data_IF_748723155471
#
_entry.id   IF_748723155471
#
_cell.length_a   1.000
_cell.length_b   1.000
_cell.length_c   1.000
_cell.angle_alpha   90.00
_cell.angle_beta   90.00
_cell.angle_gamma   90.00
#
_symmetry.space_group_name_H-M   'P 1'
#
loop_
_entity.id
_entity.type
_entity.pdbx_description
1 polymer ?
#
# COMPACT_ATOMS: atom_id res chain seq x y z
N UNK A 1 86.27 38.95 12.17
CA UNK A 1 85.24 40.26 11.79
C UNK A 1 84.47 40.41 13.26
N UNK A 2 84.34 41.37 13.83
CA UNK A 2 83.60 41.32 14.84
C UNK A 2 82.33 42.30 13.81
N UNK A 3 80.73 41.66 14.40
CA UNK A 3 79.64 42.05 14.10
C UNK A 3 79.32 43.17 14.55
N UNK A 4 79.15 44.10 13.50
CA UNK A 4 79.15 46.04 13.83
C UNK A 4 77.33 45.97 13.93
N UNK A 5 77.05 46.24 15.08
CA UNK A 5 75.99 46.92 15.45
C UNK A 5 75.33 47.63 14.94
N UNK A 6 74.42 47.35 13.80
CA UNK A 6 73.81 49.17 13.22
C UNK A 6 72.41 49.10 13.54
N UNK A 7 72.21 49.73 14.30
CA UNK A 7 70.67 50.26 14.99
C UNK A 7 69.89 51.09 13.39
N UNK A 8 69.02 51.05 13.44
CA UNK A 8 68.07 51.64 12.21
C UNK A 8 67.93 52.72 13.67
N UNK A 9 67.47 54.10 12.72
CA UNK A 9 67.39 55.35 13.03
C UNK A 9 65.40 55.07 13.58
N UNK A 10 65.37 55.85 14.59
CA UNK A 10 64.27 55.82 15.50
C UNK A 10 62.70 55.80 14.79
N UNK A 11 62.61 57.08 13.56
CA UNK A 11 61.76 56.82 13.23
C UNK A 11 61.37 56.00 12.02
N UNK A 12 62.59 55.23 11.58
CA UNK A 12 62.13 53.94 10.60
C UNK A 12 61.55 52.41 11.42
N UNK A 13 62.28 52.50 12.54
CA UNK A 13 62.04 51.68 13.58
C UNK A 13 60.62 51.04 14.12
N UNK A 14 59.97 52.62 14.32
CA UNK A 14 58.51 53.13 14.88
C UNK A 14 57.57 52.65 13.34
N UNK A 15 57.89 52.88 12.34
CA UNK A 15 57.57 52.63 11.30
C UNK A 15 57.27 51.38 10.98
N UNK A 16 57.90 50.48 11.31
CA UNK A 16 58.58 49.00 10.88
C UNK A 16 57.61 48.40 11.84
N UNK A 17 57.80 48.94 13.18
CA UNK A 17 56.76 48.35 13.99
C UNK A 17 55.33 48.44 14.09
N UNK A 18 54.70 49.33 13.75
CA UNK A 18 53.23 49.64 13.42
C UNK A 18 53.27 48.93 12.33
N UNK A 19 53.80 49.00 10.60
CA UNK A 19 53.72 48.09 9.97
C UNK A 19 53.37 46.64 10.76
N UNK A 20 54.76 45.93 11.43
CA UNK A 20 53.94 43.97 11.79
C UNK A 20 52.98 44.46 13.17
N UNK A 21 52.83 45.43 13.26
CA UNK A 21 51.64 45.31 14.35
C UNK A 21 50.32 44.78 13.05
N UNK A 22 50.15 45.73 12.20
CA UNK A 22 49.05 45.70 11.35
C UNK A 22 49.45 44.83 10.96
N UNK A 23 49.73 44.05 10.34
CA UNK A 23 50.15 42.73 9.86
C UNK A 23 49.65 41.43 10.36
N UNK A 24 50.23 41.46 11.69
CA UNK A 24 49.77 40.65 12.82
C UNK A 24 48.21 40.56 12.80
N UNK A 25 47.45 41.75 13.05
CA UNK A 25 46.03 42.10 12.99
C UNK A 25 45.72 41.66 12.32
N UNK A 26 46.19 41.71 10.56
CA UNK A 26 45.40 41.40 9.38
C UNK A 26 45.50 39.83 9.19
N UNK A 27 46.58 39.43 9.61
CA UNK A 27 46.73 37.52 9.48
C UNK A 27 46.07 37.30 10.66
N UNK A 28 46.18 37.41 11.70
CA UNK A 28 44.87 37.22 13.37
C UNK A 28 42.90 36.88 12.35
N UNK A 29 43.23 38.42 11.98
CA UNK A 29 41.74 38.71 11.55
C UNK A 29 41.11 37.52 10.37
N UNK A 30 42.10 37.37 9.51
CA UNK A 30 41.80 36.46 8.21
C UNK A 30 41.66 34.80 8.96
N UNK A 31 42.86 34.62 9.78
CA UNK A 31 43.00 33.32 10.08
C UNK A 31 41.70 32.92 11.04
N UNK A 32 41.47 33.95 11.96
CA UNK A 32 39.96 33.65 12.99
C UNK A 32 38.68 33.35 11.53
N UNK A 33 38.56 34.33 11.10
CA UNK A 33 37.74 34.56 9.85
C UNK A 33 37.62 33.06 9.23
N UNK A 34 38.25 32.09 8.80
CA UNK A 34 38.82 30.95 8.11
C UNK A 34 38.61 29.98 9.00
N UNK A 35 38.62 29.95 10.68
CA UNK A 35 38.70 29.09 11.34
C UNK A 35 36.78 29.16 11.63
N UNK A 36 36.57 30.26 11.66
CA UNK A 36 35.19 30.23 11.90
C UNK A 36 34.12 29.65 11.08
N UNK A 37 34.40 30.28 9.42
CA UNK A 37 33.85 29.72 8.67
C UNK A 37 34.02 28.26 8.57
N UNK A 38 35.22 27.09 8.83
CA UNK A 38 35.42 26.05 8.57
C UNK A 38 34.75 25.45 9.92
N UNK A 39 34.63 26.03 10.83
CA UNK A 39 33.58 25.81 12.08
C UNK A 39 32.20 25.36 11.44
N UNK A 40 31.32 26.53 10.73
CA UNK A 40 30.20 26.36 10.37
C UNK A 40 29.96 25.43 9.49
N UNK A 41 31.08 25.36 8.40
CA UNK A 41 30.92 24.33 7.82
C UNK A 41 30.24 23.19 8.21
N UNK A 42 31.77 22.55 8.82
CA UNK A 42 31.73 21.14 9.82
C UNK A 42 30.41 21.14 11.05
N UNK A 43 29.81 21.91 11.22
CA UNK A 43 29.00 21.81 11.95
C UNK A 43 27.58 21.65 10.89
N UNK A 44 27.36 22.34 9.77
CA UNK A 44 26.13 22.41 8.72
C UNK A 44 26.39 21.19 8.34
N UNK A 45 27.50 20.45 7.87
CA UNK A 45 27.65 19.09 7.10
C UNK A 45 27.22 18.25 8.33
N UNK A 46 27.63 18.43 9.52
CA UNK A 46 27.46 17.51 10.94
C UNK A 46 25.92 17.02 10.90
N UNK A 47 25.18 18.48 10.77
CA UNK A 47 23.43 18.79 10.88
C UNK A 47 23.12 17.76 9.66
N UNK A 48 23.23 18.40 8.28
CA UNK A 48 22.92 17.20 6.98
C UNK A 48 23.34 15.99 7.18
N UNK A 49 24.49 15.46 7.46
CA UNK A 49 24.55 14.19 7.68
C UNK A 49 23.93 13.63 8.56
N UNK A 50 23.62 13.96 9.57
CA UNK A 50 22.97 13.65 10.70
C UNK A 50 21.48 13.47 10.44
N UNK A 51 20.63 14.39 9.78
CA UNK A 51 18.99 14.35 9.56
C UNK A 51 19.27 13.26 8.32
N UNK A 52 19.75 13.30 7.34
CA UNK A 52 19.81 12.17 6.18
C UNK A 52 20.28 10.83 6.57
N UNK A 53 21.14 10.71 7.67
CA UNK A 53 20.96 9.17 8.22
C UNK A 53 19.98 8.71 9.03
N UNK A 54 19.21 10.04 10.02
CA UNK A 54 17.59 9.44 10.76
C UNK A 54 16.64 9.36 9.71
N UNK A 55 16.67 10.00 8.36
CA UNK A 55 15.56 9.81 7.78
C UNK A 55 15.79 8.17 6.98
N UNK A 56 16.83 7.99 7.02
CA UNK A 56 17.61 6.35 6.22
C UNK A 56 17.47 5.36 7.39
N UNK A 57 18.04 5.72 8.79
CA UNK A 57 17.39 5.08 9.70
C UNK A 57 15.71 4.94 9.81
N UNK A 58 14.56 5.83 9.34
CA UNK A 58 13.78 5.85 10.26
C UNK A 58 13.00 4.99 9.05
N UNK A 59 13.12 4.61 7.24
CA UNK A 59 12.96 4.36 6.22
C UNK A 59 13.52 2.67 6.68
N UNK A 60 14.41 2.90 6.90
CA UNK A 60 14.82 1.07 7.04
C UNK A 60 13.97 0.38 8.35
N UNK A 61 13.90 1.10 9.11
CA UNK A 61 13.23 0.71 10.43
C UNK A 61 11.99 0.48 10.24
N UNK A 62 11.21 0.89 9.13
CA UNK A 62 9.97 1.18 8.88
C UNK A 62 9.51 0.24 7.86
N UNK A 63 10.59 -0.36 7.27
CA UNK A 63 10.38 -1.55 5.89
C UNK A 63 10.99 -3.01 6.54
N UNK A 64 11.80 -2.80 7.59
CA UNK A 64 12.11 -3.90 8.69
C UNK A 64 10.89 -4.39 9.35
N UNK A 65 9.88 -3.44 9.83
CA UNK A 65 8.53 -3.72 10.97
C UNK A 65 7.62 -4.58 10.21
N UNK A 66 7.39 -3.77 9.12
CA UNK A 66 6.53 -3.57 7.72
C UNK A 66 6.69 -5.76 7.39
N UNK A 67 7.81 -5.50 6.97
CA UNK A 67 8.22 -7.17 6.65
C UNK A 67 7.69 -7.85 7.54
N UNK A 68 8.52 -7.87 8.84
CA UNK A 68 8.48 -8.69 10.31
C UNK A 68 6.67 -8.70 10.08
N UNK A 69 6.45 -7.72 10.57
CA UNK A 69 4.64 -8.12 10.26
C UNK A 69 3.94 -8.71 9.34
N UNK A 70 4.51 -8.58 8.31
CA UNK A 70 3.72 -9.37 6.98
C UNK A 70 4.54 -10.98 7.25
N UNK A 71 6.12 -11.13 7.30
CA UNK A 71 6.21 -12.61 7.74
C UNK A 71 5.69 -13.24 8.94
N UNK A 72 5.10 -12.38 10.24
CA UNK A 72 4.38 -13.08 10.95
C UNK A 72 2.80 -13.31 10.63
N UNK A 73 2.27 -12.62 9.84
CA UNK A 73 0.92 -12.99 9.32
C UNK A 73 0.82 -14.06 8.18
N UNK A 74 1.84 -14.39 7.83
CA UNK A 74 2.04 -15.45 6.62
C UNK A 74 2.46 -16.75 7.53
N UNK A 75 3.08 -16.82 8.78
CA UNK A 75 4.01 -17.68 9.02
C UNK A 75 2.00 -18.10 10.04
N UNK A 76 1.52 -17.30 10.78
CA UNK A 76 0.11 -17.13 10.99
C UNK A 76 -1.17 -17.83 10.17
N UNK A 77 -0.96 -17.64 8.73
CA UNK A 77 -2.00 -17.79 8.39
C UNK A 77 -1.50 -19.52 7.97
N UNK A 78 -0.07 -19.55 7.41
CA UNK A 78 0.43 -21.21 7.16
C UNK A 78 0.09 -21.96 8.38
N UNK A 79 -0.10 -21.52 9.52
CA UNK A 79 0.66 -22.24 10.76
C UNK A 79 -1.25 -22.90 10.72
N UNK A 80 -1.79 -21.81 10.36
CA UNK A 80 -4.06 -22.23 11.00
C UNK A 80 -4.22 -23.13 9.61
N UNK A 81 -3.89 -22.73 8.33
CA UNK A 81 -4.22 -23.73 7.20
C UNK A 81 -3.88 -24.98 7.67
N UNK A 82 -2.33 -25.14 7.57
CA UNK A 82 -2.05 -26.37 8.21
C UNK A 82 -2.80 -27.50 9.52
N UNK A 83 -3.25 -26.32 10.56
CA UNK A 83 -4.12 -26.77 11.83
C UNK A 83 -5.52 -27.26 10.86
N UNK A 84 -6.33 -26.38 10.31
CA UNK A 84 -7.60 -26.97 9.30
C UNK A 84 -7.64 -27.54 8.66
N UNK A 85 -6.12 -28.06 7.89
CA UNK A 85 -6.09 -29.17 7.43
C UNK A 85 -6.02 -30.38 8.14
N UNK A 86 -5.31 -30.59 9.06
CA UNK A 86 -5.43 -31.92 10.09
C UNK A 86 -6.45 -31.89 10.78
N UNK A 87 -7.62 -30.66 11.19
CA UNK A 87 -8.69 -31.08 11.82
C UNK A 87 -9.69 -31.33 10.59
N UNK A 88 -9.50 -31.09 9.65
CA UNK A 88 -10.24 -31.87 8.31
C UNK A 88 -10.35 -33.12 7.77
N UNK A 89 -8.47 -33.74 8.37
CA UNK A 89 -8.24 -34.81 7.57
C UNK A 89 -8.75 -36.29 9.29
N UNK A 90 -8.40 -35.37 10.42
CA UNK A 90 -9.36 -36.09 11.81
C UNK A 90 -10.79 -35.94 12.04
N UNK A 91 -11.85 -35.33 11.10
CA UNK A 91 -12.90 -35.15 10.94
C UNK A 91 -13.58 -36.62 10.00
N UNK A 92 -12.36 -36.49 9.10
CA UNK A 92 -13.05 -37.65 7.82
C UNK A 92 -12.99 -39.33 8.50
N UNK A 93 -11.86 -39.63 9.63
CA UNK A 93 -12.21 -40.68 10.36
C UNK A 93 -13.49 -41.30 11.34
N UNK A 94 -13.71 -41.95 11.21
CA UNK A 94 -14.97 -43.00 11.70
C UNK A 94 -15.33 -41.84 13.27
N UNK A 95 -16.51 -41.30 13.09
CA UNK A 95 -17.26 -40.84 14.58
C UNK A 95 -16.83 -39.23 14.50
N UNK A 96 -15.42 -38.65 13.27
CA UNK A 96 -15.06 -37.39 13.60
C UNK A 96 -16.22 -36.40 13.54
N UNK A 97 -17.07 -36.83 12.63
CA UNK A 97 -18.45 -35.43 12.67
C UNK A 97 -19.10 -35.42 13.52
N UNK A 98 -19.53 -36.20 14.23
CA UNK A 98 -20.34 -36.54 15.67
C UNK A 98 -19.62 -35.83 16.84
N UNK A 99 -18.10 -36.30 17.21
CA UNK A 99 -17.22 -35.92 17.97
C UNK A 99 -17.11 -34.03 17.82
N UNK A 100 -17.31 -33.92 16.45
CA UNK A 100 -17.07 -32.32 16.04
C UNK A 100 -18.38 -31.44 16.63
N UNK A 101 -19.60 -31.91 16.07
CA UNK A 101 -20.88 -31.79 16.73
C UNK A 101 -20.97 -31.48 18.19
N UNK A 102 -20.59 -32.59 19.13
CA UNK A 102 -20.12 -32.35 20.27
C UNK A 102 -19.54 -31.30 20.96
N UNK A 103 -18.30 -31.27 20.29
CA UNK A 103 -16.96 -30.05 20.66
C UNK A 103 -18.01 -28.48 20.60
N UNK A 104 -18.74 -28.43 19.25
CA UNK A 104 -19.81 -27.18 18.84
C UNK A 104 -20.33 -26.96 20.13
N UNK A 105 -21.35 -27.91 20.65
CA UNK A 105 -22.33 -27.71 21.47
C UNK A 105 -21.37 -27.41 22.93
N UNK A 106 -20.44 -28.14 23.03
CA UNK A 106 -20.01 -27.35 24.45
C UNK A 106 -19.83 -26.50 24.30
N UNK A 107 -18.53 -25.73 23.51
CA UNK A 107 -18.23 -23.90 22.90
C UNK A 107 -19.96 -23.56 23.40
N UNK A 108 -20.91 -23.70 22.53
CA UNK A 108 -21.64 -23.14 22.56
C UNK A 108 -22.38 -22.86 23.72
N UNK A 109 -22.47 -23.83 24.92
CA UNK A 109 -22.76 -23.57 26.36
C UNK A 109 -21.73 -22.85 26.60
N UNK A 110 -20.67 -22.55 26.48
CA UNK A 110 -19.50 -22.19 27.32
C UNK A 110 -19.50 -20.76 26.82
N UNK A 111 -19.51 -20.02 25.78
CA UNK A 111 -19.97 -19.12 25.04
C UNK A 111 -21.00 -18.33 25.77
N UNK A 112 -22.19 -19.15 25.57
CA UNK A 112 -23.68 -18.86 26.44
C UNK A 112 -23.67 -18.52 28.13
N UNK A 113 -22.38 -19.43 28.60
CA UNK A 113 -22.42 -19.14 30.10
C UNK A 113 -21.37 -18.26 30.63
N UNK A 114 -20.53 -17.36 29.36
CA UNK A 114 -19.78 -16.36 29.56
C UNK A 114 -20.91 -15.19 28.92
N UNK A 115 -21.87 -15.20 28.35
CA UNK A 115 -23.13 -14.15 28.57
C UNK A 115 -23.67 -13.77 29.23
N UNK A 116 -24.42 -15.39 29.82
CA UNK A 116 -25.18 -15.69 30.95
C UNK A 116 -24.47 -14.75 32.29
N UNK A 117 -22.87 -15.18 32.37
CA UNK A 117 -22.12 -14.00 33.52
C UNK A 117 -22.19 -12.86 33.29
N UNK A 118 -21.96 -12.26 32.24
CA UNK A 118 -21.64 -10.76 31.92
C UNK A 118 -23.52 -10.22 31.66
N UNK A 119 -23.97 -10.37 30.58
CA UNK A 119 -25.37 -9.88 30.36
C UNK A 119 -26.37 -10.36 31.45
N UNK A 120 -26.47 -9.08 32.57
CA UNK A 120 -28.01 -8.60 33.23
C UNK A 120 -28.19 -7.68 32.11
N UNK A 121 -29.84 -8.42 31.91
CA UNK A 121 -30.75 -8.23 30.93
C UNK A 121 -30.33 -7.55 29.77
N UNK A 122 -30.91 -8.53 28.32
CA UNK A 122 -31.64 -7.92 27.03
C UNK A 122 -32.85 -7.89 27.28
N UNK A 123 -33.17 -6.27 26.89
CA UNK A 123 -34.25 -6.11 26.53
C UNK A 123 -34.57 -6.29 25.07
N UNK A 124 -35.38 -7.81 24.34
CA UNK A 124 -35.45 -7.52 23.23
C UNK A 124 -37.14 -6.67 23.17
N UNK A 125 -36.92 -6.07 21.97
CA UNK A 125 -37.90 -5.73 21.02
C UNK A 125 -39.16 -6.55 20.80
N UNK A 126 -40.08 -5.96 21.09
CA UNK A 126 -41.86 -7.32 20.99
C UNK A 126 -41.53 -7.47 19.45
N UNK A 127 -40.98 -7.16 18.96
CA UNK A 127 -41.07 -8.18 17.37
C UNK A 127 -40.33 -9.00 17.19
N UNK A 128 -39.14 -9.52 18.14
CA UNK A 128 -38.32 -10.92 18.08
C UNK A 128 -39.50 -11.72 18.94
N UNK A 129 -40.42 -11.92 18.70
CA UNK A 129 -40.83 -13.38 19.14
C UNK A 129 -41.15 -14.03 17.51
N UNK A 130 -40.93 -13.45 16.82
CA UNK A 130 -40.98 -14.41 15.28
C UNK A 130 -39.46 -14.51 14.70
N UNK A 131 -38.57 -15.58 14.89
CA UNK A 131 -37.32 -15.48 14.14
C UNK A 131 -37.32 -15.84 12.42
N UNK A 132 -38.82 -16.03 11.95
CA UNK A 132 -39.03 -16.40 10.44
C UNK A 132 -38.79 -14.60 9.82
N UNK A 133 -39.55 -14.10 10.69
CA UNK A 133 -39.20 -12.46 10.27
C UNK A 133 -37.97 -11.56 9.82
N UNK A 134 -37.19 -11.93 10.90
CA UNK A 134 -35.83 -11.18 10.68
C UNK A 134 -35.10 -12.61 9.82
N UNK A 135 -35.14 -13.39 9.33
CA UNK A 135 -34.65 -14.01 8.36
C UNK A 135 -35.11 -13.88 7.10
N UNK A 136 -36.65 -13.57 7.13
CA UNK A 136 -36.92 -13.21 5.30
C UNK A 136 -36.54 -11.56 5.26
N UNK A 137 -35.88 -11.05 6.46
CA UNK A 137 -35.53 -9.71 6.13
C UNK A 137 -33.86 -9.71 5.68
N UNK A 138 -33.03 -10.58 6.43
CA UNK A 138 -32.08 -10.89 6.09
C UNK A 138 -32.08 -11.57 4.65
N UNK A 139 -32.97 -12.54 4.48
CA UNK A 139 -32.73 -13.61 3.14
C UNK A 139 -33.61 -12.24 1.54
N UNK A 140 -34.04 -10.94 1.97
CA UNK A 140 -34.61 -9.88 1.42
C UNK A 140 -33.05 -9.08 1.13
N UNK A 141 -32.40 -8.96 1.44
CA UNK A 141 -30.98 -8.21 1.85
C UNK A 141 -29.59 -8.91 1.10
N UNK A 142 -29.79 -10.57 1.18
CA UNK A 142 -28.66 -11.24 0.47
C UNK A 142 -29.34 -11.70 -0.67
N UNK A 143 -30.60 -11.67 -1.15
CA UNK A 143 -31.07 -12.01 -2.78
C UNK A 143 -30.72 -9.93 -3.22
N UNK A 144 -31.32 -9.06 -2.26
CA UNK A 144 -30.95 -7.51 -2.84
C UNK A 144 -29.47 -7.92 -3.70
N UNK A 145 -28.41 -7.95 -2.49
CA UNK A 145 -26.89 -8.33 -3.20
C UNK A 145 -26.54 -9.22 -3.80
N UNK A 146 -26.93 -10.41 -3.88
CA UNK A 146 -26.58 -11.61 -4.79
C UNK A 146 -27.34 -11.01 -6.39
N UNK A 147 -28.50 -10.48 -6.45
CA UNK A 147 -29.43 -9.94 -7.37
C UNK A 147 -28.66 -8.68 -8.38
N UNK A 148 -27.94 -8.04 -7.37
CA UNK A 148 -26.89 -6.46 -8.16
C UNK A 148 -25.70 -7.16 -8.58
N UNK A 149 -25.41 -8.11 -8.79
CA UNK A 149 -24.23 -8.21 -9.55
C UNK A 149 -24.30 -9.39 -10.58
N UNK A 150 -24.94 -9.50 -11.49
CA UNK A 150 -25.09 -10.22 -12.90
C UNK A 150 -25.84 -8.86 -13.58
N UNK A 151 -25.09 -8.71 -14.51
CA UNK A 151 -25.44 -8.06 -15.67
C UNK A 151 -26.29 -5.94 -15.94
N UNK A 152 -25.81 -5.47 -16.24
CA UNK A 152 -26.35 -3.90 -16.45
C UNK A 152 -27.29 -3.82 -17.48
N UNK A 153 -28.28 -2.96 -17.52
CA UNK A 153 -28.73 -2.62 -18.57
C UNK A 153 -30.61 -1.94 -18.05
N UNK A 154 -30.34 -0.45 -18.34
CA UNK A 154 -31.86 0.17 -18.08
C UNK A 154 -32.89 -0.59 -18.74
N UNK A 155 -34.28 -0.37 -18.07
CA UNK A 155 -35.57 -0.36 -18.52
C UNK A 155 -36.84 -0.15 -17.33
N UNK A 156 -37.25 1.16 -17.70
CA UNK A 156 -37.96 1.99 -16.95
C UNK A 156 -39.62 1.90 -17.12
N UNK A 157 -40.74 1.46 -16.16
CA UNK A 157 -42.05 1.73 -15.87
C UNK A 157 -43.15 0.89 -17.15
N UNK A 158 -43.24 -0.03 -16.49
CA UNK A 158 -45.35 -0.27 -16.58
C UNK A 158 -46.06 -0.53 -18.05
N UNK A 159 -46.33 -1.17 -18.26
CA UNK A 159 -47.61 -1.29 -18.30
C UNK A 159 -48.53 -3.18 -19.03
N UNK A 160 -49.51 -3.63 -18.15
CA UNK A 160 -50.15 -4.39 -17.81
C UNK A 160 -50.90 -5.50 -18.93
N UNK A 161 -51.27 -6.76 -18.82
CA UNK A 161 -52.38 -7.04 -19.89
C UNK A 161 -51.79 -8.54 -21.07
N UNK A 162 -51.54 -9.54 -19.97
CA UNK A 162 -52.51 -10.98 -20.62
C UNK A 162 -52.99 -11.16 -22.19
N UNK A 163 -53.22 -12.72 -22.33
CA UNK A 163 -53.64 -13.33 -23.71
C UNK A 163 -53.41 -13.71 -24.75
N UNK A 164 -53.25 -14.54 -25.24
CA UNK A 164 -53.45 -14.80 -26.51
C UNK A 164 -52.61 -15.15 -27.97
N UNK A 165 -53.04 -17.00 -27.78
CA UNK A 165 -53.08 -18.07 -28.65
C UNK A 165 -52.09 -17.58 -29.84
N UNK A 166 -51.44 -18.95 -30.42
CA UNK A 166 -51.13 -19.40 -32.02
C UNK A 166 -50.26 -18.80 -32.73
N UNK A 167 -49.04 -18.87 -33.60
CA UNK A 167 -49.56 -20.41 -34.45
C UNK A 167 -48.37 -21.04 -35.35
N UNK A 168 -48.09 -22.35 -35.33
CA UNK A 168 -47.22 -22.70 -35.82
C UNK A 168 -46.55 -22.44 -37.60
N UNK A 169 -45.35 -22.68 -38.09
CA UNK A 169 -44.74 -23.09 -39.69
C UNK A 169 -43.64 -23.32 -39.83
N UNK A 170 -43.27 -24.70 -39.21
CA UNK A 170 -42.67 -25.62 -40.31
C UNK A 170 -41.36 -25.13 -41.06
N UNK A 171 -40.57 -25.31 -41.13
CA UNK A 171 -39.78 -26.64 -41.70
C UNK A 171 -39.00 -26.20 -42.83
N UNK A 172 -37.65 -26.73 -43.28
CA UNK A 172 -37.12 -27.01 -44.51
C UNK A 172 -35.37 -26.27 -44.42
N UNK A 173 -34.58 -27.02 -44.14
CA UNK A 173 -33.77 -28.36 -44.64
C UNK A 173 -32.90 -27.34 -46.38
N UNK A 174 -31.78 -28.24 -46.02
CA UNK A 174 -30.86 -28.35 -47.46
C UNK A 174 -29.83 -27.15 -47.54
N UNK A 175 -28.44 -27.13 -47.73
CA UNK A 175 -27.61 -28.39 -48.37
C UNK A 175 -26.64 -27.67 -48.48
N UNK A 176 -25.38 -28.19 -48.10
CA UNK A 176 -24.01 -28.79 -48.34
C UNK A 176 -23.59 -27.63 -49.42
N UNK A 177 -22.39 -27.13 -49.30
CA UNK A 177 -21.37 -27.84 -50.44
C UNK A 177 -19.84 -27.38 -50.31
N UNK A 178 -19.03 -27.64 -50.67
CA UNK A 178 -17.38 -27.11 -49.90
C UNK A 178 -16.80 -26.91 -51.40
N UNK A 179 -15.59 -26.97 -51.11
CA UNK A 179 -14.30 -26.60 -51.73
C UNK A 179 -14.04 -25.00 -52.54
N UNK A 180 -12.66 -24.53 -52.94
CA UNK A 180 -11.50 -24.38 -52.31
C UNK A 180 -10.76 -23.57 -53.34
N UNK A 181 -9.76 -23.26 -52.85
CA UNK A 181 -8.52 -22.83 -53.69
C UNK A 181 -8.39 -20.45 -53.38
N UNK A 182 -6.96 -20.92 -52.70
CA UNK A 182 -5.56 -20.25 -53.01
C UNK A 182 -5.43 -18.92 -53.88
N UNK A 183 -4.78 -17.82 -53.01
CA UNK A 183 -3.42 -17.09 -53.63
C UNK A 183 -3.65 -16.31 -54.22
N UNK A 184 -3.21 -14.76 -53.74
CA UNK A 184 -2.48 -13.45 -54.49
C UNK A 184 -2.09 -12.37 -53.52
N UNK A 185 -1.13 -12.81 -52.93
CA UNK A 185 0.34 -11.51 -52.65
C UNK A 185 -0.07 -10.32 -52.91
N UNK A 186 0.29 -9.10 -51.14
CA UNK A 186 1.41 -8.17 -51.49
C UNK A 186 0.39 -7.29 -50.53
N UNK A 187 1.18 -6.52 -49.50
CA UNK A 187 2.73 -5.80 -49.71
C UNK A 187 2.96 -5.43 -48.01
N UNK A 188 4.35 -5.25 -47.87
CA UNK A 188 5.23 -4.52 -46.96
C UNK A 188 4.41 -4.17 -46.08
N UNK A 189 5.22 -3.81 -44.28
CA UNK A 189 6.19 -3.45 -43.72
C UNK A 189 6.81 -3.33 -42.40
N UNK A 190 7.71 -3.95 -42.27
CA UNK A 190 8.47 -4.01 -41.35
C UNK A 190 9.20 -2.76 -40.83
N UNK A 191 8.73 -2.61 -39.25
CA UNK A 191 9.42 -1.15 -38.58
C UNK A 191 9.32 -1.42 -36.93
N UNK A 192 10.66 -1.96 -36.82
CA UNK A 192 11.11 -1.80 -34.75
C UNK A 192 11.13 -0.13 -34.82
N UNK A 193 11.43 0.06 -33.45
CA UNK A 193 11.94 1.07 -33.22
C UNK A 193 10.90 2.47 -31.95
N UNK A 194 11.44 1.83 -30.81
CA UNK A 194 11.37 3.22 -29.57
C UNK A 194 10.27 4.05 -29.69
N UNK A 195 9.22 4.29 -28.24
CA UNK A 195 8.55 5.33 -27.89
C UNK A 195 9.81 6.45 -27.43
N UNK A 196 9.80 7.82 -27.86
CA UNK A 196 10.76 8.72 -26.88
C UNK A 196 9.62 9.47 -25.87
N UNK A 197 10.26 9.41 -24.20
CA UNK A 197 9.87 9.88 -23.61
C UNK A 197 9.82 11.51 -23.30
N UNK A 198 8.51 12.71 -24.00
CA UNK A 198 8.67 13.68 -23.71
C UNK A 198 8.41 14.45 -22.06
N UNK A 199 9.83 15.02 -22.28
CA UNK A 199 8.80 15.90 -20.57
C UNK A 199 7.89 17.42 -20.86
N UNK A 200 7.12 17.08 -20.76
CA UNK A 200 6.09 18.10 -20.25
C UNK A 200 6.23 19.06 -18.49
N UNK A 201 6.54 20.18 -19.06
CA UNK A 201 6.14 21.30 -18.22
C UNK A 201 5.10 21.83 -18.06
N UNK A 202 4.30 22.25 -16.60
CA UNK A 202 3.24 22.82 -16.55
C UNK A 202 3.24 24.27 -16.52
N UNK A 203 2.32 24.79 -17.33
CA UNK A 203 2.48 26.08 -17.49
C UNK A 203 1.43 26.47 -16.89
N UNK A 204 1.39 28.02 -16.44
CA UNK A 204 0.47 29.06 -15.22
C UNK A 204 -0.81 28.62 -14.97
N UNK A 205 -1.55 29.30 -13.87
CA UNK A 205 -2.26 29.99 -13.46
C UNK A 205 -3.30 29.97 -12.15
N UNK A 206 -3.19 30.43 -11.17
CA UNK A 206 -3.76 32.08 -10.83
C UNK A 206 -2.84 32.76 -10.06
#
# INVERSE_FOLDING_TARGET
YEIRDISPPRGVRAAMEMQAEAERKKRAQVLESEGERQANINIADGKKNSVILASEAAKMDQVNRAQGEAEAILARAQATAKGIDMVSQALKEHGGAEAASLRIAEQYIQAFSKIAKEGTTLLLPSTASNPASMMAQALNIYKSLIGNNSGNGLHEISHTELTGKKIKRDALSGETRKESNTTAKAADADHQGEPVFSLQSPNKED
#
